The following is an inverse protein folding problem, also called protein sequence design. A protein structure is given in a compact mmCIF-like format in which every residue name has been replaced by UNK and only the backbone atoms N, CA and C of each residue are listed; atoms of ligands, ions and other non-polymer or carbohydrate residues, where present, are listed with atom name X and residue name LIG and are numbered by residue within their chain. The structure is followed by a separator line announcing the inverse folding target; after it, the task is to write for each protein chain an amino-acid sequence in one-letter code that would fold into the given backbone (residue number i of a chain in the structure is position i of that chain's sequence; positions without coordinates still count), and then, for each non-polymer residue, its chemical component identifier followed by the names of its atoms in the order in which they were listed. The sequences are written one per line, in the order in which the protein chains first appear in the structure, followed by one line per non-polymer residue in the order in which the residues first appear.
data_IF_314857813097
#
_entry.id   IF_314857813097
#
_cell.length_a   1.000
_cell.length_b   1.000
_cell.length_c   1.000
_cell.angle_alpha   90.00
_cell.angle_beta   90.00
_cell.angle_gamma   90.00
#
_symmetry.space_group_name_H-M   'P 1'
#
loop_
_entity.id
_entity.type
_entity.pdbx_description
1 polymer ?
#
# COMPACT_ATOMS: atom_id res chain seq x y z
N UNK A 1 -8.06 12.33 0.49
CA UNK A 1 -7.38 11.06 0.14
C UNK A 1 -7.84 10.14 -0.73
N UNK A 2 -7.54 8.79 -1.08
CA UNK A 2 -7.67 8.05 -2.08
C UNK A 2 -9.44 7.41 -2.18
N UNK A 3 -9.95 7.53 -0.66
CA UNK A 3 -11.47 7.07 -0.95
C UNK A 3 -12.31 8.88 -0.95
N UNK A 4 -11.81 10.03 -1.08
CA UNK A 4 -12.40 11.16 -1.17
C UNK A 4 -13.10 10.81 -2.33
N UNK A 5 -14.67 11.30 -2.23
CA UNK A 5 -15.69 12.06 -2.98
C UNK A 5 -15.79 12.78 -4.09
N UNK A 6 -14.65 12.88 -4.80
CA UNK A 6 -14.68 13.75 -6.31
C UNK A 6 -16.14 14.25 -6.64
N UNK A 7 -17.25 13.89 -7.15
CA UNK A 7 -18.31 14.49 -6.94
C UNK A 7 -18.53 15.37 -6.12
N UNK A 8 -18.43 15.24 -4.79
CA UNK A 8 -18.00 16.89 -4.27
C UNK A 8 -17.52 18.36 -4.39
N UNK A 9 -18.18 18.95 -5.18
CA UNK A 9 -17.37 20.49 -5.33
C UNK A 9 -15.92 20.94 -4.25
N UNK A 10 -16.42 20.89 -3.33
CA UNK A 10 -15.78 21.24 -2.34
C UNK A 10 -14.26 20.13 -2.04
N UNK A 11 -14.46 19.36 -2.28
CA UNK A 11 -13.44 18.15 -2.09
C UNK A 11 -12.71 18.13 -3.34
N UNK A 12 -13.38 18.23 -4.79
CA UNK A 12 -12.70 18.66 -5.90
C UNK A 12 -11.87 19.51 -6.14
N UNK A 13 -12.35 20.65 -5.66
CA UNK A 13 -11.57 22.14 -6.02
C UNK A 13 -10.59 21.51 -5.16
N UNK A 14 -10.18 21.33 -3.68
CA UNK A 14 -9.08 21.36 -2.72
C UNK A 14 -8.01 20.51 -3.36
N UNK A 15 -8.90 18.97 -4.09
CA UNK A 15 -8.05 18.02 -4.97
C UNK A 15 -6.90 18.78 -5.60
N UNK A 16 -7.78 19.50 -6.62
CA UNK A 16 -7.56 20.04 -7.78
C UNK A 16 -6.39 21.33 -7.47
N UNK A 17 -6.54 21.80 -6.33
CA UNK A 17 -5.95 23.03 -5.62
C UNK A 17 -4.66 22.09 -5.42
N UNK A 18 -4.55 21.61 -4.25
CA UNK A 18 -3.73 20.52 -3.58
C UNK A 18 -2.34 20.16 -4.58
N UNK A 19 -2.83 18.88 -5.67
CA UNK A 19 -2.40 18.62 -6.61
C UNK A 19 -1.38 19.29 -7.43
N UNK A 20 -1.87 20.99 -7.95
CA UNK A 20 -1.44 21.86 -8.33
C UNK A 20 -0.19 22.55 -7.94
N UNK A 21 -0.17 23.08 -6.45
CA UNK A 21 0.51 23.49 -5.47
C UNK A 21 1.48 22.18 -4.76
N UNK A 22 2.03 22.13 -5.03
CA UNK A 22 2.84 20.62 -4.17
C UNK A 22 4.20 21.65 -3.75
N UNK A 23 4.21 22.01 -2.83
CA UNK A 23 5.13 22.79 -1.95
C UNK A 23 5.96 21.56 -0.74
N UNK A 24 5.44 20.24 -0.52
CA UNK A 24 6.90 19.89 0.07
C UNK A 24 7.91 19.36 -0.16
N UNK A 25 9.01 19.25 0.39
CA UNK A 25 10.20 19.08 -0.64
C UNK A 25 10.10 17.67 -0.78
N UNK A 26 9.97 16.42 0.16
CA UNK A 26 9.74 15.19 -0.26
C UNK A 26 8.86 14.53 -1.08
N UNK A 27 7.75 15.12 -0.99
CA UNK A 27 6.67 15.13 -2.51
C UNK A 27 7.43 15.37 -3.67
N UNK A 28 8.07 16.40 -4.07
CA UNK A 28 8.85 17.24 -5.11
C UNK A 28 9.63 16.00 -5.66
N UNK A 29 10.68 15.34 -4.39
CA UNK A 29 11.21 14.38 -4.66
C UNK A 29 11.34 13.02 -5.29
N UNK A 30 10.01 12.61 -4.91
CA UNK A 30 8.98 11.28 -5.32
C UNK A 30 8.73 11.91 -6.80
N UNK A 31 7.99 13.07 -7.02
CA UNK A 31 7.86 13.24 -8.46
C UNK A 31 8.81 13.37 -9.46
N UNK A 32 10.26 13.42 -8.40
CA UNK A 32 11.51 13.91 -9.71
C UNK A 32 12.18 12.36 -10.02
N UNK A 33 11.87 11.49 -9.16
CA UNK A 33 12.20 10.29 -8.99
C UNK A 33 11.21 9.05 -10.43
N UNK A 34 10.67 9.80 -10.45
CA UNK A 34 9.04 9.13 -11.22
C UNK A 34 9.17 9.96 -12.44
N UNK A 35 9.62 10.63 -12.64
CA UNK A 35 9.71 11.93 -13.68
C UNK A 35 8.16 12.23 -13.89
N UNK A 36 7.38 12.97 -13.25
CA UNK A 36 6.16 12.91 -12.93
C UNK A 36 6.51 14.68 -12.79
N UNK A 37 6.23 15.27 -13.75
CA UNK A 37 6.28 17.39 -14.22
C UNK A 37 4.85 17.69 -13.30
N UNK A 38 3.73 17.59 -14.05
CA UNK A 38 2.47 17.78 -13.86
C UNK A 38 1.55 16.97 -13.32
N UNK A 39 1.63 16.31 -12.13
CA UNK A 39 1.06 15.73 -11.19
C UNK A 39 -0.39 15.50 -11.55
N UNK A 40 -0.81 14.57 -12.23
CA UNK A 40 -2.72 14.27 -11.87
C UNK A 40 -2.90 13.42 -10.42
N UNK A 41 -4.33 13.44 -10.44
CA UNK A 41 -4.61 12.39 -9.18
C UNK A 41 -4.65 10.84 -9.13
N UNK A 42 -4.44 10.58 -10.22
CA UNK A 42 -3.74 9.30 -11.10
C UNK A 42 -2.47 8.93 -10.48
N UNK A 43 -1.60 9.57 -10.59
CA UNK A 43 -0.12 10.16 -10.39
C UNK A 43 0.01 9.82 -9.32
N UNK A 44 -0.71 11.08 -8.08
CA UNK A 44 -0.97 10.33 -6.62
C UNK A 44 -1.13 9.57 -6.11
N UNK A 45 -2.59 8.78 -6.57
CA UNK A 45 -2.71 7.57 -5.98
C UNK A 45 -1.94 6.20 -6.03
N UNK A 46 -1.58 6.14 -7.68
CA UNK A 46 -0.88 5.02 -7.94
C UNK A 46 0.89 5.21 -7.86
N UNK A 47 1.48 5.97 -8.18
CA UNK A 47 3.14 6.78 -7.75
C UNK A 47 3.14 6.88 -6.53
N UNK A 48 2.79 8.56 -5.58
CA UNK A 48 2.71 8.67 -4.92
C UNK A 48 2.51 8.26 -3.78
N UNK A 49 1.19 7.94 -3.24
CA UNK A 49 0.53 7.00 -2.50
C UNK A 49 0.93 5.79 -2.14
N UNK A 50 1.02 5.34 -3.02
CA UNK A 50 0.75 3.99 -3.02
C UNK A 50 2.84 3.74 -2.83
N UNK A 51 3.77 4.54 -2.94
CA UNK A 51 5.41 4.51 -2.30
C UNK A 51 5.01 4.69 -0.36
N UNK A 52 4.42 5.55 -0.07
CA UNK A 52 4.07 5.94 1.54
C UNK A 52 3.27 5.17 2.06
N UNK A 53 2.53 4.12 1.38
CA UNK A 53 1.70 3.13 1.71
C UNK A 53 2.38 1.84 1.75
N UNK A 54 3.38 1.55 0.77
CA UNK A 54 4.28 0.72 1.47
C UNK A 54 5.71 0.59 2.49
N UNK A 55 5.55 1.79 2.94
CA UNK A 55 6.23 1.94 3.88
C UNK A 55 5.78 1.87 5.21
N UNK A 56 4.41 2.29 5.14
CA UNK A 56 3.54 1.85 6.23
C UNK A 56 2.95 0.37 6.81
N UNK A 57 3.07 0.02 5.75
CA UNK A 57 2.83 -1.73 5.70
C UNK A 57 3.67 -2.79 5.86
N UNK A 58 5.09 -2.21 5.44
CA UNK A 58 6.21 -3.52 5.59
C UNK A 58 7.52 -3.04 5.72
N UNK A 59 7.31 -1.13 5.96
CA UNK A 59 8.65 -0.65 6.58
C UNK A 59 8.73 -0.73 7.96
N UNK A 60 10.17 -0.83 8.62
CA UNK A 60 10.40 -0.70 10.01
C UNK A 60 10.05 0.52 10.42
N UNK A 61 10.15 0.72 12.13
CA UNK A 61 9.45 1.45 12.46
C UNK A 61 10.97 2.72 12.64
N UNK A 62 11.82 2.63 11.99
CA UNK A 62 12.73 3.64 11.73
C UNK A 62 12.42 3.99 10.42
N UNK A 63 12.17 3.53 9.36
CA UNK A 63 11.60 4.13 8.16
C UNK A 63 10.48 4.27 7.68
N UNK A 64 9.56 4.14 9.04
CA UNK A 64 8.16 5.13 9.11
C UNK A 64 8.73 6.43 10.13
N UNK A 65 9.46 6.60 10.83
CA UNK A 65 10.06 7.64 11.39
C UNK A 65 10.31 8.60 10.68
N UNK A 66 11.54 8.29 9.45
CA UNK A 66 12.16 8.92 8.53
C UNK A 66 11.27 9.69 7.57
N UNK A 67 10.11 9.02 7.25
CA UNK A 67 9.34 8.88 6.31
C UNK A 67 8.56 9.96 6.83
N UNK A 68 7.94 9.89 8.24
CA UNK A 68 6.92 11.28 8.89
C UNK A 68 7.77 12.36 9.17
N UNK A 69 9.49 12.21 9.43
CA UNK A 69 9.80 13.53 9.61
C UNK A 69 10.25 13.89 7.88
N UNK A 70 10.86 13.42 6.88
CA UNK A 70 10.44 14.38 5.77
C UNK A 70 8.74 14.53 5.22
N UNK A 71 8.10 14.09 5.55
CA UNK A 71 6.49 14.98 5.48
C UNK A 71 6.70 16.39 6.68
N UNK A 72 7.00 16.00 7.73
CA UNK A 72 6.62 16.73 8.29
C UNK A 72 7.19 18.16 8.64
N UNK A 73 8.92 18.35 8.34
CA UNK A 73 9.95 18.95 8.89
C UNK A 73 10.57 19.40 7.56
N UNK A 74 11.10 20.48 7.30
CA UNK A 74 11.93 20.98 6.24
C UNK A 74 13.58 21.13 6.60
N UNK A 75 13.91 19.84 6.01
CA UNK A 75 15.59 19.96 6.57
C UNK A 75 16.45 20.41 5.33
N UNK A 76 17.31 21.19 5.66
CA UNK A 76 18.17 21.79 5.25
C UNK A 76 19.35 21.10 4.92
N UNK A 77 19.50 19.62 5.75
CA UNK A 77 21.09 18.54 5.25
C UNK A 77 20.87 17.84 4.15
N UNK A 78 21.94 18.02 3.76
CA UNK A 78 22.28 17.39 2.34
C UNK A 78 23.62 16.02 3.06
N UNK A 79 23.96 15.36 2.40
CA UNK A 79 24.50 13.94 2.76
C UNK A 79 25.03 13.88 1.27
N UNK A 80 26.05 12.81 1.67
CA UNK A 80 27.02 12.32 0.22
C UNK A 80 26.49 10.93 0.45
N UNK A 81 25.80 10.63 -0.57
CA UNK A 81 25.44 9.08 -0.97
C UNK A 81 25.76 8.27 -2.20
N UNK A 82 26.18 6.87 -1.42
CA UNK A 82 26.71 6.24 -2.95
C UNK A 82 25.48 5.77 -3.84
N UNK A 83 25.33 5.96 -4.99
CA UNK A 83 24.29 5.19 -5.99
C UNK A 83 24.98 5.04 -7.07
N UNK A 84 24.42 3.49 -7.26
CA UNK A 84 24.77 3.01 -8.78
C UNK A 84 23.92 3.49 -9.88
N UNK A 85 24.97 3.99 -10.83
CA UNK A 85 24.13 4.79 -12.32
C UNK A 85 24.31 3.63 -13.38
N UNK A 86 23.85 3.82 -13.99
CA UNK A 86 23.92 2.74 -15.12
C UNK A 86 25.09 3.77 -16.60
N UNK A 87 25.77 3.18 -16.98
CA UNK A 87 26.94 3.97 -17.85
C UNK A 87 26.53 3.27 -19.21
N UNK A 88 26.09 4.72 -19.35
CA UNK A 88 25.33 4.67 -21.16
C UNK A 88 26.08 3.72 -22.12
N UNK A 89 28.02 4.32 -21.73
CA UNK A 89 28.68 3.46 -22.90
C UNK A 89 28.95 1.94 -22.75
N UNK A 90 29.16 1.68 -21.35
CA UNK A 90 29.41 0.14 -21.19
C UNK A 90 28.54 -0.65 -20.54
N UNK A 91 27.29 0.08 -20.35
CA UNK A 91 25.74 -0.67 -19.90
C UNK A 91 25.93 -1.14 -18.69
N UNK A 92 26.79 -0.89 -17.70
CA UNK A 92 27.65 -1.67 -16.45
C UNK A 92 26.72 -0.41 -15.60
N UNK A 93 26.72 -0.15 -14.04
CA UNK A 93 26.65 0.00 -13.17
C UNK A 93 27.64 1.05 -12.36
N UNK A 94 27.83 1.90 -12.40
CA UNK A 94 28.83 2.40 -11.29
C UNK A 94 28.58 3.39 -10.74
N UNK A 95 29.56 2.87 -9.41
CA UNK A 95 29.01 3.64 -8.06
C UNK A 95 29.78 5.07 -8.32
N UNK A 96 28.69 6.03 -8.23
CA UNK A 96 29.15 7.31 -8.06
C UNK A 96 28.85 7.95 -6.66
N UNK A 97 29.35 9.42 -5.91
CA UNK A 97 28.83 9.75 -4.89
C UNK A 97 28.20 11.14 -5.58
N UNK A 98 27.01 11.24 -5.03
CA UNK A 98 26.24 12.78 -5.33
C UNK A 98 25.40 13.13 -3.93
N UNK A 99 25.80 14.20 -3.74
CA UNK A 99 24.75 14.65 -2.59
C UNK A 99 23.54 15.07 -2.81
N UNK A 100 22.24 14.48 -1.87
CA UNK A 100 21.07 14.41 -1.90
C UNK A 100 20.59 15.01 -0.49
N UNK A 101 19.73 16.20 -0.52
CA UNK A 101 19.00 16.50 0.75
C UNK A 101 18.15 14.87 1.26
N UNK A 102 17.69 15.78 2.34
CA UNK A 102 17.22 14.08 3.37
C UNK A 102 15.56 14.17 2.79
N UNK A 103 15.32 14.86 2.10
CA UNK A 103 13.51 14.39 1.20
C UNK A 103 14.18 13.14 0.12
N UNK A 104 14.82 14.07 -0.50
CA UNK A 104 15.64 12.96 -1.32
C UNK A 104 16.30 11.48 -1.25
N UNK A 105 17.03 11.39 0.07
CA UNK A 105 17.73 9.98 0.62
C UNK A 105 15.95 9.23 0.48
N UNK A 106 15.04 10.25 1.44
CA UNK A 106 14.08 9.29 1.99
C UNK A 106 13.23 9.24 0.99
N UNK A 107 12.85 9.98 -0.05
CA UNK A 107 12.14 8.77 -1.63
C UNK A 107 12.75 7.96 -1.79
N UNK A 108 13.95 7.87 -2.14
CA UNK A 108 14.99 6.63 -2.60
C UNK A 108 14.97 5.46 -1.89
N UNK A 109 14.60 5.50 -0.92
CA UNK A 109 14.21 4.68 0.43
C UNK A 109 12.76 4.03 0.17
N UNK A 110 11.65 4.87 0.17
CA UNK A 110 10.81 4.25 0.18
C UNK A 110 9.83 3.76 -1.57
N UNK A 111 10.65 4.32 -2.08
CA UNK A 111 10.93 3.26 -3.60
C UNK A 111 11.94 1.93 -3.56
N UNK A 112 12.73 2.03 -2.84
CA UNK A 112 13.05 0.63 -2.28
C UNK A 112 12.37 0.00 -1.55
N UNK A 113 11.40 0.49 -0.69
CA UNK A 113 10.73 -0.49 0.31
C UNK A 113 9.61 -1.02 -0.63
N UNK A 114 9.13 0.05 -1.87
CA UNK A 114 7.98 -0.09 -2.65
C UNK A 114 8.32 -1.41 -3.77
N UNK A 115 9.28 -1.25 -3.88
CA UNK A 115 9.50 -2.30 -4.71
C UNK A 115 10.24 -3.67 -4.39
N UNK A 116 10.25 -4.06 -3.21
CA UNK A 116 10.30 -5.40 -2.06
C UNK A 116 9.19 -5.26 -1.84
N UNK A 117 8.04 -4.65 -1.53
CA UNK A 117 6.60 -4.94 -1.46
C UNK A 117 5.96 -5.52 -2.53
N UNK A 118 6.30 -4.91 -3.46
CA UNK A 118 5.49 -5.59 -4.93
C UNK A 118 6.23 -7.07 -4.67
N UNK A 119 7.57 -7.25 -4.48
CA UNK A 119 8.47 -8.36 -4.92
C UNK A 119 7.33 -9.78 -3.93
N UNK A 120 6.75 -9.07 -2.68
CA UNK A 120 6.72 -9.56 -1.60
C UNK A 120 4.95 -9.98 -2.23
N UNK A 121 4.38 -9.63 -2.67
CA UNK A 121 3.49 -9.63 -3.26
C UNK A 121 2.79 -10.46 -4.01
N UNK A 122 3.49 -10.41 -5.29
CA UNK A 122 4.12 -11.56 -6.23
C UNK A 122 4.32 -12.58 -5.93
N UNK A 123 4.99 -12.86 -4.66
CA UNK A 123 5.54 -14.26 -4.18
C UNK A 123 4.14 -15.06 -3.66
N UNK A 124 3.76 -14.00 -2.83
CA UNK A 124 2.30 -14.33 -2.44
C UNK A 124 1.18 -14.52 -3.01
N UNK A 125 1.07 -13.79 -4.05
CA UNK A 125 -0.10 -14.56 -5.08
C UNK A 125 0.09 -15.95 -5.55
N UNK A 126 1.36 -15.88 -5.99
CA UNK A 126 1.64 -17.33 -6.54
C UNK A 126 1.17 -18.78 -5.24
N UNK A 127 1.69 -18.11 -4.05
CA UNK A 127 1.88 -19.55 -3.11
C UNK A 127 0.60 -19.53 -2.36
N UNK A 128 -1.00 -18.26 -2.20
CA UNK A 128 -1.99 -18.00 -1.76
C UNK A 128 -2.88 -19.53 -2.24
N UNK A 129 -3.01 -19.81 -1.41
CA UNK A 129 -4.27 -20.96 -1.37
C UNK A 129 -5.43 -20.32 -1.79
N UNK A 130 -6.26 -20.61 -2.57
CA UNK A 130 -7.67 -20.53 -2.27
C UNK A 130 -8.87 -21.06 -2.91
N UNK A 131 -10.35 -21.11 -2.50
CA UNK A 131 -11.51 -21.62 -2.87
C UNK A 131 -12.66 -21.13 -3.42
N UNK A 132 -13.17 -21.33 -4.15
CA UNK A 132 -14.61 -20.93 -4.28
C UNK A 132 -15.63 -21.64 -3.72
N UNK A 133 -16.40 -20.46 -2.84
CA UNK A 133 -17.79 -20.52 -2.15
C UNK A 133 -18.56 -19.95 -2.55
N UNK A 134 -19.73 -19.79 -3.03
CA UNK A 134 -20.96 -19.00 -3.44
C UNK A 134 -20.52 -17.55 -3.97
N UNK A 135 -19.81 -17.61 -4.95
CA UNK A 135 -19.36 -16.66 -5.80
C UNK A 135 -18.36 -15.96 -5.15
N UNK A 136 -17.62 -16.06 -4.11
CA UNK A 136 -16.95 -15.75 -3.01
C UNK A 136 -15.91 -16.32 -3.33
N UNK A 137 -14.45 -15.88 -3.64
CA UNK A 137 -12.84 -16.07 -3.73
C UNK A 137 -12.22 -16.15 -1.75
N UNK A 138 -12.32 -17.55 -1.83
CA UNK A 138 -11.68 -17.34 -0.07
C UNK A 138 -9.98 -17.96 -0.29
N UNK A 139 -9.31 -17.02 0.26
CA UNK A 139 -7.73 -17.54 0.39
C UNK A 139 -7.04 -17.60 1.50
N UNK A 140 -6.47 -18.20 1.62
CA UNK A 140 -5.37 -18.50 3.10
C UNK A 140 -3.97 -18.19 2.77
N UNK A 141 -3.52 -17.27 3.53
CA UNK A 141 -2.15 -16.79 2.75
C UNK A 141 -1.13 -17.26 4.16
N UNK A 142 0.04 -18.05 4.14
CA UNK A 142 0.98 -17.86 4.90
C UNK A 142 1.19 -17.53 5.98
N UNK A 143 1.49 -17.47 7.37
CA UNK A 143 2.23 -16.82 8.13
C UNK A 143 3.46 -16.04 8.24
N UNK A 144 3.98 -16.01 7.29
CA UNK A 144 5.66 -16.28 6.72
C UNK A 144 5.60 -14.58 5.60
N UNK A 145 4.28 -14.56 5.23
CA UNK A 145 4.06 -12.83 5.09
C UNK A 145 3.64 -12.05 5.63
N UNK A 146 3.70 -10.75 5.64
CA UNK A 146 3.31 -9.72 6.71
C UNK A 146 1.86 -9.49 6.46
N UNK A 147 0.79 -10.04 7.13
CA UNK A 147 -0.82 -9.33 7.31
C UNK A 147 -1.25 -8.18 6.86
N UNK A 148 -0.23 -7.06 6.71
CA UNK A 148 -0.52 -5.99 6.06
C UNK A 148 -0.82 -5.89 4.59
N UNK A 149 -0.07 -7.00 3.76
CA UNK A 149 -0.53 -7.23 2.49
C UNK A 149 -1.42 -8.17 2.47
N UNK A 150 -2.82 -8.25 3.10
CA UNK A 150 -3.89 -9.27 3.03
C UNK A 150 -4.71 -8.57 1.97
N UNK A 151 -4.46 -6.59 1.79
CA UNK A 151 -5.72 -5.91 1.71
C UNK A 151 -4.97 -5.63 -0.10
N UNK A 152 -3.68 -6.05 -0.52
CA UNK A 152 -3.26 -6.13 -2.03
C UNK A 152 -3.39 -7.34 -2.42
N UNK A 153 -3.17 -8.39 -1.87
CA UNK A 153 -3.75 -9.95 -2.44
C UNK A 153 -5.25 -10.05 -2.74
N UNK A 154 -6.02 -9.29 -1.59
CA UNK A 154 -7.90 -9.52 -1.96
C UNK A 154 -7.95 -8.80 -3.26
N UNK A 155 -7.47 -7.14 -3.54
CA UNK A 155 -7.06 -6.27 -4.22
C UNK A 155 -6.72 -7.31 -5.64
N UNK A 156 -5.89 -7.57 -5.58
CA UNK A 156 -5.32 -7.99 -7.32
C UNK A 156 -6.18 -9.21 -7.11
N UNK A 157 -6.88 -10.35 -6.62
CA UNK A 157 -7.58 -11.40 -6.85
C UNK A 157 -8.85 -11.03 -7.49
N UNK A 158 -9.22 -10.07 -6.53
CA UNK A 158 -10.66 -9.30 -6.89
C UNK A 158 -10.44 -9.03 -8.48
N UNK A 159 -9.71 -7.83 -8.65
CA UNK A 159 -9.37 -7.19 -10.27
C UNK A 159 -9.36 -8.72 -11.27
N UNK A 160 -8.59 -9.52 -11.04
CA UNK A 160 -8.34 -10.92 -11.66
C UNK A 160 -9.45 -11.83 -11.86
N UNK A 161 -10.19 -11.87 -10.56
CA UNK A 161 -11.64 -12.58 -11.07
C UNK A 161 -12.85 -12.06 -10.98
N UNK A 162 -12.69 -10.74 -10.55
CA UNK A 162 -14.10 -9.95 -10.94
C UNK A 162 -15.02 -10.40 -9.94
N UNK A 163 -14.76 -10.75 -8.53
CA UNK A 163 -15.94 -11.52 -7.27
C UNK A 163 -15.10 -10.90 -6.44
N UNK A 164 -16.17 -11.08 -5.26
CA UNK A 164 -15.50 -10.90 -3.74
C UNK A 164 -14.37 -11.68 -3.39
N UNK A 165 -13.41 -11.16 -2.95
CA UNK A 165 -12.20 -11.93 -2.43
C UNK A 165 -11.97 -11.88 -0.47
N UNK A 166 -12.31 -12.88 -0.45
CA UNK A 166 -11.60 -12.90 1.81
C UNK A 166 -10.15 -13.14 1.36
N UNK A 167 -9.58 -12.95 1.88
CA UNK A 167 -7.42 -12.99 2.18
C UNK A 167 -7.35 -13.09 3.80
N UNK A 168 -7.01 -14.10 4.52
CA UNK A 168 -6.65 -13.90 5.61
C UNK A 168 -5.70 -15.09 5.92
N UNK A 169 -5.54 -15.34 7.37
CA UNK A 169 -4.83 -16.44 8.03
C UNK A 169 -5.41 -17.25 9.02
N UNK A 170 -5.17 -18.20 9.87
CA UNK A 170 -5.46 -18.46 10.87
C UNK A 170 -4.32 -17.94 12.09
N UNK A 171 -5.30 -17.38 12.69
CA UNK A 171 -4.22 -16.54 14.18
C UNK A 171 -5.05 -17.20 15.37
N UNK A 172 -4.24 -17.43 16.32
CA UNK A 172 -4.13 -17.96 17.80
C UNK A 172 -4.23 -16.41 18.53
N UNK A 173 -5.62 -16.18 19.91
CA UNK A 173 -4.93 -14.93 20.83
C UNK A 173 -4.22 -15.59 22.08
N UNK A 174 -4.12 -15.00 22.55
CA UNK A 174 -3.44 -14.78 24.01
C UNK A 174 -4.09 -16.06 25.46
N UNK A 175 -5.80 -15.98 24.44
CA UNK A 175 -6.52 -17.34 25.71
C UNK A 175 -6.64 -18.26 24.74
N UNK A 176 -5.87 -18.83 23.54
CA UNK A 176 -6.06 -19.72 22.46
C UNK A 176 -7.29 -20.00 21.59
N UNK A 177 -8.01 -18.94 21.78
CA UNK A 177 -8.93 -18.71 20.57
C UNK A 177 -8.31 -18.62 19.64
N UNK A 178 -9.57 -19.72 18.47
CA UNK A 178 -8.32 -19.49 17.01
C UNK A 178 -9.59 -18.89 16.09
N UNK A 179 -9.02 -17.97 15.22
CA UNK A 179 -9.96 -17.53 14.08
C UNK A 179 -9.44 -17.24 13.35
N UNK A 180 -9.84 -17.10 12.04
CA UNK A 180 -9.29 -16.37 10.67
C UNK A 180 -9.93 -14.70 10.54
N UNK A 181 -8.82 -14.15 10.21
CA UNK A 181 -8.27 -13.11 10.23
C UNK A 181 -7.79 -12.55 9.31
N UNK A 182 -8.76 -11.29 8.19
CA UNK A 182 -8.35 -10.47 7.01
C UNK A 182 -8.58 -9.52 6.66
N UNK A 183 -8.59 -9.39 5.07
CA UNK A 183 -9.17 -8.02 4.41
C UNK A 183 -9.78 -8.80 3.11
N UNK A 184 -11.04 -7.97 3.20
CA UNK A 184 -12.31 -8.55 2.08
C UNK A 184 -11.99 -7.25 0.70
N UNK A 185 -12.05 -7.72 -0.23
CA UNK A 185 -12.38 -6.57 -1.16
C UNK A 185 -13.49 -7.28 -2.30
N UNK A 186 -14.12 -6.42 -2.39
CA UNK A 186 -15.43 -6.65 -3.60
C UNK A 186 -15.23 -5.20 -4.69
N UNK A 187 -16.09 -5.53 -5.72
CA UNK A 187 -16.25 -4.38 -6.79
C UNK A 187 -17.67 -4.53 -6.77
N UNK A 188 -18.24 -3.09 -6.52
CA UNK A 188 -19.62 -2.56 -6.95
C UNK A 188 -21.12 -3.67 -6.15
N UNK A 189 -20.11 -3.99 -4.83
CA UNK A 189 -21.09 -4.76 -4.00
C UNK A 189 -20.60 -4.40 -2.59
N UNK A 190 -21.97 -3.41 -1.45
CA UNK A 190 -21.61 -3.48 -0.11
C UNK A 190 -21.24 -5.26 0.56
N UNK A 191 -19.78 -5.31 0.32
CA UNK A 191 -20.05 -7.01 0.71
C UNK A 191 -19.51 -7.01 2.72
N UNK A 192 -19.41 -5.49 2.98
CA UNK A 192 -19.19 -5.44 4.67
C UNK A 192 -20.50 -5.55 5.26
N UNK A 193 -21.74 -5.41 4.15
CA UNK A 193 -23.14 -5.47 4.97
C UNK A 193 -23.44 -6.64 5.09
N UNK A 194 -23.39 -7.16 3.80
CA UNK A 194 -23.66 -8.46 3.60
C UNK A 194 -23.10 -9.31 4.80
N UNK A 195 -21.84 -9.43 5.18
CA UNK A 195 -21.15 -9.85 6.47
C UNK A 195 -21.81 -9.76 7.56
N UNK A 196 -21.58 -8.05 7.97
CA UNK A 196 -21.93 -8.56 9.24
C UNK A 196 -23.82 -8.17 9.13
N UNK A 197 -24.76 -8.62 8.25
CA UNK A 197 -25.61 -9.27 9.23
C UNK A 197 -26.00 -10.58 8.71
N UNK A 198 -24.70 -11.80 8.19
CA UNK A 198 -24.88 -13.14 8.48
C UNK A 198 -24.81 -13.71 10.07
N UNK A 199 -24.46 -12.51 10.81
CA UNK A 199 -24.45 -12.74 12.20
C UNK A 199 -22.91 -13.58 12.67
N UNK A 200 -21.93 -14.16 11.29
CA UNK A 200 -21.21 -15.30 11.46
C UNK A 200 -19.41 -14.31 12.10
N UNK A 201 -19.54 -13.09 11.97
CA UNK A 201 -18.39 -12.42 11.89
C UNK A 201 -18.35 -11.45 13.44
N UNK A 202 -17.21 -11.74 14.03
CA UNK A 202 -16.82 -11.10 15.16
C UNK A 202 -16.86 -9.77 15.27
N UNK A 203 -16.00 -9.80 13.91
CA UNK A 203 -15.63 -8.30 13.41
C UNK A 203 -15.59 -7.86 12.02
N UNK A 204 -16.21 -7.14 11.28
CA UNK A 204 -15.64 -6.29 9.98
C UNK A 204 -16.08 -4.94 9.89
N UNK A 205 -14.73 -4.66 10.02
CA UNK A 205 -14.31 -3.02 9.67
C UNK A 205 -13.51 -1.98 8.82
N UNK A 206 -14.93 -0.76 8.26
CA UNK A 206 -13.78 -0.53 6.79
C UNK A 206 -15.10 0.31 6.03
N UNK A 207 -14.95 0.07 4.62
CA UNK A 207 -15.21 0.52 3.53
C UNK A 207 -16.67 -0.46 3.12
N UNK A 208 -17.21 -0.18 2.58
CA UNK A 208 -18.25 -1.05 1.92
C UNK A 208 -17.69 -2.19 1.20
N UNK A 209 -16.72 -1.41 0.09
CA UNK A 209 -16.04 -2.71 -0.68
C UNK A 209 -14.27 -3.15 -0.14
N UNK A 210 -13.90 -2.67 0.88
CA UNK A 210 -12.85 -2.69 1.45
C UNK A 210 -12.98 -2.78 3.02
N UNK A 211 -12.44 -3.81 3.53
CA UNK A 211 -12.72 -3.96 4.94
C UNK A 211 -12.02 -5.09 5.56
N UNK A 212 -11.48 -5.01 7.13
CA UNK A 212 -10.76 -6.13 7.84
C UNK A 212 -12.02 -6.82 8.34
N UNK A 213 -11.51 -8.31 8.31
CA UNK A 213 -12.77 -9.14 9.31
C UNK A 213 -12.18 -9.98 10.21
N UNK A 214 -12.72 -10.67 10.76
CA UNK A 214 -12.40 -11.89 11.97
C UNK A 214 -13.80 -13.02 12.14
N UNK A 215 -13.52 -13.92 11.86
CA UNK A 215 -14.53 -15.50 12.14
C UNK A 215 -13.74 -16.22 13.69
N UNK A 216 -14.51 -16.59 13.77
CA UNK A 216 -14.16 -17.70 15.40
C UNK A 216 -14.21 -19.10 14.33
N UNK A 217 -13.43 -19.89 14.63
CA UNK A 217 -13.54 -21.57 14.29
C UNK A 217 -14.95 -22.14 14.41
N UNK A 218 -15.93 -21.81 15.46
CA UNK A 218 -16.99 -22.12 15.84
C UNK A 218 -18.08 -21.54 15.26
#
# INVERSE_FOLDING_TARGET
GDVSDISNPEIRYLTYTGVRNINNPFIKAVMERKGIENPTTRDWSFSIISMINAVTRIGTLEEKHRLFEALAVDHDITETVEVRKKNKKTGKFDKIEVEMTFPEIVAKECESIKTKQDKIVKEALNDVKYIYKNNVLIGVLDSDYPSSINGLIAMKLSDKHRKPVMIGRWITDFLNNYYFSGSIRAQNIDFKTMLLRSGLFNFVQGHSMAAGFSINEN
#
